data_IF_061282326016
#
_entry.id   IF_061282326016
#
_cell.length_a   1.000
_cell.length_b   1.000
_cell.length_c   1.000
_cell.angle_alpha   90.00
_cell.angle_beta   90.00
_cell.angle_gamma   90.00
#
_symmetry.space_group_name_H-M   'P 1'
#
loop_
_entity.id
_entity.type
_entity.pdbx_description
1 polymer ?
#
# COMPACT_ATOMS: atom_id res chain seq x y z
N UNK A 1 -0.97 -14.21 0.42
CA UNK A 1 -0.02 -13.43 1.83
C UNK A 1 1.01 -13.47 1.00
N UNK A 2 2.51 -13.17 1.25
CA UNK A 2 3.32 -13.50 0.90
C UNK A 2 4.10 -14.68 1.44
N UNK A 3 4.84 -15.52 0.43
CA UNK A 3 5.25 -16.67 0.65
C UNK A 3 6.55 -16.60 1.78
N UNK A 4 7.08 -17.17 2.34
CA UNK A 4 8.26 -16.89 3.52
C UNK A 4 9.26 -17.14 2.94
N UNK A 5 10.00 -17.29 1.50
CA UNK A 5 10.94 -17.53 0.91
C UNK A 5 11.08 -15.73 0.36
N UNK A 6 9.56 -14.97 0.14
CA UNK A 6 10.00 -14.31 -1.07
C UNK A 6 9.31 -13.14 -0.48
N UNK A 7 10.12 -12.12 0.26
CA UNK A 7 9.72 -10.97 0.82
C UNK A 7 8.59 -9.76 -0.42
N UNK A 8 9.69 -9.97 -1.83
CA UNK A 8 9.08 -9.03 -2.34
C UNK A 8 8.25 -9.38 -3.31
N UNK A 9 7.12 -10.67 -2.89
CA UNK A 9 6.02 -10.98 -4.01
C UNK A 9 5.04 -10.09 -3.65
N UNK A 10 4.12 -10.15 -4.89
CA UNK A 10 3.01 -9.51 -5.18
C UNK A 10 2.52 -10.37 -5.93
N UNK A 11 1.10 -10.42 -5.73
CA UNK A 11 0.39 -11.56 -6.78
C UNK A 11 0.49 -11.13 -8.04
N UNK A 12 0.16 -12.10 -8.96
CA UNK A 12 -0.10 -11.72 -10.48
C UNK A 12 -1.41 -12.23 -10.95
N UNK A 13 -1.97 -12.55 -9.79
CA UNK A 13 -3.52 -13.07 -9.91
C UNK A 13 -4.53 -11.92 -9.95
N UNK A 14 -5.64 -11.68 -10.86
CA UNK A 14 -6.86 -10.83 -11.12
C UNK A 14 -7.39 -10.48 -9.58
N UNK A 15 -7.87 -9.37 -9.59
CA UNK A 15 -8.48 -9.53 -8.18
C UNK A 15 -8.29 -9.68 -7.01
N UNK A 16 -6.99 -10.16 -7.11
CA UNK A 16 -6.29 -11.03 -5.19
C UNK A 16 -5.10 -9.33 -5.15
N UNK A 17 -5.13 -9.29 -4.25
CA UNK A 17 -4.09 -8.40 -2.89
C UNK A 17 -3.19 -9.67 -2.66
N UNK A 18 -2.07 -8.83 -2.36
CA UNK A 18 -0.82 -9.69 -1.57
C UNK A 18 -1.03 -8.87 0.16
N UNK A 19 -1.07 -9.84 0.88
CA UNK A 19 -0.71 -9.23 2.39
C UNK A 19 0.42 -9.43 2.37
N UNK A 20 0.93 -8.06 3.21
CA UNK A 20 2.70 -7.18 2.95
C UNK A 20 3.02 -7.52 4.52
N UNK A 21 3.67 -8.99 4.72
CA UNK A 21 3.85 -9.82 6.10
C UNK A 21 5.04 -8.51 7.20
N UNK A 22 5.77 -8.24 6.23
CA UNK A 22 6.83 -7.24 6.94
C UNK A 22 5.86 -5.95 7.43
N UNK A 23 4.20 -5.47 7.41
CA UNK A 23 3.68 -4.50 7.83
C UNK A 23 3.25 -4.92 9.16
N UNK A 24 3.07 -5.90 9.55
CA UNK A 24 2.26 -6.81 10.41
C UNK A 24 3.57 -7.22 11.54
N UNK A 25 4.54 -7.51 11.04
CA UNK A 25 5.50 -8.23 11.96
C UNK A 25 5.98 -6.93 12.68
N UNK A 26 6.23 -5.23 12.00
CA UNK A 26 7.10 -4.31 12.21
C UNK A 26 5.60 -3.45 13.51
N UNK A 27 5.05 -3.26 13.06
CA UNK A 27 3.72 -2.36 13.00
C UNK A 27 2.65 -2.67 13.99
N UNK A 28 2.10 -3.53 14.02
CA UNK A 28 0.56 -4.36 14.05
C UNK A 28 -0.28 -4.26 12.95
N UNK A 29 -0.03 -3.37 12.00
CA UNK A 29 -0.98 -3.23 11.18
C UNK A 29 -1.27 -4.20 10.00
N UNK A 30 -2.38 -3.36 9.33
CA UNK A 30 -2.72 -4.54 7.92
C UNK A 30 -2.16 -3.82 6.76
N UNK A 31 -0.98 -4.47 5.76
CA UNK A 31 -0.57 -4.09 4.54
C UNK A 31 -1.55 -5.05 3.07
N UNK A 32 -1.63 -4.23 2.43
CA UNK A 32 -2.03 -4.73 1.27
C UNK A 32 -1.22 -4.54 -0.40
N UNK A 33 -0.75 -5.29 -0.91
CA UNK A 33 0.07 -4.86 -2.30
C UNK A 33 -0.49 -5.49 -3.45
N UNK A 34 -0.80 -4.56 -4.62
CA UNK A 34 -1.45 -5.78 -5.71
C UNK A 34 -0.86 -4.55 -6.88
N UNK A 35 -0.21 -5.20 -8.26
CA UNK A 35 -0.11 -4.59 -9.57
C UNK A 35 -1.05 -3.83 -9.90
N UNK A 36 -0.42 -2.33 -10.56
CA UNK A 36 -1.26 -1.52 -10.53
C UNK A 36 -2.25 -2.03 -11.88
N UNK A 37 -1.85 -2.59 -12.85
CA UNK A 37 -2.58 -3.45 -13.64
C UNK A 37 -3.27 -4.44 -13.45
N UNK A 38 -3.55 -4.67 -12.62
CA UNK A 38 -4.54 -6.09 -11.78
C UNK A 38 -4.86 -5.18 -10.39
N UNK A 39 -5.44 -6.17 -9.45
CA UNK A 39 -6.27 -5.46 -8.40
C UNK A 39 -5.76 -4.46 -7.77
N UNK A 40 -4.59 -3.86 -8.02
CA UNK A 40 -4.04 -2.10 -7.40
C UNK A 40 -4.86 -1.18 -8.36
N UNK A 41 -5.28 -1.48 -9.57
CA UNK A 41 -6.25 -0.54 -10.56
C UNK A 41 -7.03 -0.14 -9.24
N UNK A 42 -7.94 -1.01 -8.51
CA UNK A 42 -9.16 -0.87 -7.80
C UNK A 42 -8.24 0.47 -6.76
N UNK A 43 -7.44 0.26 -6.39
CA UNK A 43 -6.97 1.20 -5.18
C UNK A 43 -7.24 2.60 -5.70
N UNK A 44 -6.88 2.86 -6.83
CA UNK A 44 -7.24 4.40 -6.97
C UNK A 44 -8.65 5.00 -7.03
N UNK A 45 -9.26 3.58 -6.93
CA UNK A 45 -10.86 4.38 -6.68
C UNK A 45 -11.43 4.33 -5.51
N UNK A 46 -10.48 4.27 -4.55
CA UNK A 46 -10.92 4.36 -2.75
C UNK A 46 -11.19 5.94 -2.34
N UNK A 47 -12.07 6.36 -1.87
CA UNK A 47 -12.11 7.37 -1.24
C UNK A 47 -12.38 7.88 -0.13
N UNK A 48 -11.94 8.85 0.38
CA UNK A 48 -12.32 9.66 1.89
C UNK A 48 -13.51 9.06 2.31
N UNK A 49 -13.75 8.44 3.27
CA UNK A 49 -15.18 8.26 4.05
C UNK A 49 -15.90 7.18 3.38
N UNK A 50 -15.06 6.11 2.48
CA UNK A 50 -15.61 5.25 2.57
C UNK A 50 -14.97 4.18 3.54
N UNK A 51 -16.18 2.88 3.66
CA UNK A 51 -16.19 1.67 4.23
C UNK A 51 -14.90 0.80 3.77
N UNK A 52 -14.30 0.01 3.73
CA UNK A 52 -13.76 -0.92 3.35
C UNK A 52 -13.38 -2.26 4.73
N UNK A 53 -14.31 -3.48 3.89
CA UNK A 53 -14.21 -4.86 5.42
C UNK A 53 -13.32 -5.38 4.88
N UNK A 54 -12.39 -5.74 5.60
CA UNK A 54 -11.57 -6.99 5.28
C UNK A 54 -12.22 -7.94 5.73
N UNK A 55 -12.47 -8.90 5.06
CA UNK A 55 -13.00 -10.46 5.17
C UNK A 55 -11.57 -11.97 5.64
N UNK A 56 -11.45 -12.37 7.06
CA UNK A 56 -10.72 -13.18 6.81
C UNK A 56 -11.09 -14.64 6.62
N UNK A 57 -9.79 -15.53 6.50
CA UNK A 57 -10.41 -16.67 5.58
C UNK A 57 -11.38 -17.74 7.68
N UNK A 58 -11.12 -17.04 8.29
CA UNK A 58 -12.15 -18.12 9.44
C UNK A 58 -13.34 -17.22 9.69
N UNK A 59 -13.43 -16.35 8.45
CA UNK A 59 -14.75 -15.49 8.29
C UNK A 59 -15.11 -14.49 9.23
N UNK A 60 -13.69 -13.72 10.26
CA UNK A 60 -13.90 -12.94 11.14
C UNK A 60 -13.67 -11.53 9.84
N UNK A 61 -14.41 -10.61 10.21
CA UNK A 61 -14.43 -9.38 9.79
C UNK A 61 -13.59 -8.24 10.25
N UNK A 62 -13.13 -7.14 9.88
CA UNK A 62 -12.65 -6.14 10.37
C UNK A 62 -13.11 -5.12 9.59
N UNK A 63 -13.84 -3.50 9.51
CA UNK A 63 -13.95 -2.60 9.12
C UNK A 63 -13.01 -1.43 9.34
N UNK A 64 -12.51 -0.41 8.22
CA UNK A 64 -12.12 0.23 8.09
C UNK A 64 -12.93 1.49 7.37
N UNK A 65 -12.93 2.78 7.38
CA UNK A 65 -12.74 3.89 6.89
C UNK A 65 -11.40 4.47 6.27
N UNK A 66 -11.50 4.42 4.99
CA UNK A 66 -10.52 5.37 4.25
C UNK A 66 -10.56 6.89 4.52
N UNK A 67 -9.12 7.17 5.00
CA UNK A 67 -9.22 8.62 5.39
C UNK A 67 -8.74 9.58 4.81
N UNK A 68 -7.42 9.07 4.00
CA UNK A 68 -6.66 9.42 2.47
C UNK A 68 -5.65 8.68 2.10
N UNK A 69 -5.75 9.55 0.76
CA UNK A 69 -4.72 9.02 0.15
C UNK A 69 -3.47 9.88 -0.04
N UNK A 70 -2.16 9.01 -0.66
CA UNK A 70 -1.15 9.45 -0.19
C UNK A 70 -0.15 9.37 -1.86
N UNK A 71 0.71 10.32 -2.35
CA UNK A 71 1.20 9.55 -3.90
C UNK A 71 2.77 10.18 -3.38
N UNK A 72 3.69 9.32 -3.81
CA UNK A 72 4.59 9.50 -4.08
C UNK A 72 5.69 9.00 -5.33
N UNK A 73 6.31 10.13 -5.93
CA UNK A 73 7.17 9.96 -6.56
C UNK A 73 9.01 8.72 -6.57
N UNK A 74 8.74 7.80 -6.85
CA UNK A 74 10.37 6.88 -6.59
C UNK A 74 11.49 7.91 -7.41
N UNK A 75 12.36 8.67 -6.11
CA UNK A 75 13.46 8.86 -6.86
C UNK A 75 14.58 8.09 -8.00
N UNK A 76 14.38 6.39 -7.69
CA UNK A 76 14.68 5.79 -8.15
C UNK A 76 13.88 4.63 -8.56
N UNK A 77 12.80 4.79 -9.38
CA UNK A 77 11.49 3.63 -9.63
C UNK A 77 11.99 2.06 -9.53
N UNK A 78 12.61 1.39 -10.12
CA UNK A 78 12.97 0.37 -9.98
C UNK A 78 13.14 -0.33 -8.41
N UNK A 79 14.10 0.83 -7.35
CA UNK A 79 14.23 0.93 -6.25
C UNK A 79 13.20 0.43 -5.53
N UNK A 80 13.29 -0.40 -4.79
CA UNK A 80 11.99 -0.36 -3.60
C UNK A 80 12.51 0.09 -2.13
N UNK A 81 13.91 0.70 -2.01
CA UNK A 81 14.43 1.25 -0.76
C UNK A 81 14.91 2.80 -1.85
N UNK A 82 14.56 3.05 -2.48
CA UNK A 82 14.44 4.32 -2.96
C UNK A 82 14.25 5.74 -1.98
N UNK A 83 14.67 7.00 -2.73
CA UNK A 83 13.87 8.15 -1.68
C UNK A 83 12.37 8.64 -2.24
N UNK A 84 11.76 8.62 -1.81
CA UNK A 84 10.31 9.59 -2.14
C UNK A 84 10.07 10.40 -2.21
N UNK A 85 9.14 11.17 -3.13
CA UNK A 85 9.06 12.94 -3.05
C UNK A 85 7.77 12.85 -3.03
N UNK A 86 6.77 13.35 -2.04
CA UNK A 86 5.37 13.31 -1.80
C UNK A 86 4.99 14.24 -3.36
N UNK A 87 3.84 13.93 -3.75
CA UNK A 87 3.31 14.45 -4.95
C UNK A 87 2.37 16.20 -4.51
N UNK A 88 2.05 15.93 -3.03
CA UNK A 88 1.29 17.02 -2.59
C UNK A 88 2.39 18.16 -2.20
N UNK A 89 3.34 17.60 -1.38
CA UNK A 89 4.27 18.83 -0.88
C UNK A 89 5.49 18.90 -1.24
N UNK A 90 6.07 18.44 -1.97
CA UNK A 90 7.66 18.23 -2.79
C UNK A 90 8.41 18.00 -1.55
N UNK A 91 7.88 17.16 -0.04
CA UNK A 91 8.88 16.54 0.96
C UNK A 91 9.49 15.02 0.23
N UNK A 92 11.11 15.43 0.64
CA UNK A 92 11.75 13.83 0.25
C UNK A 92 11.66 13.16 1.65
N UNK A 93 11.28 11.77 1.14
CA UNK A 93 11.78 11.41 2.81
C UNK A 93 12.24 9.67 2.27
N UNK A 94 13.34 9.52 3.32
CA UNK A 94 13.60 7.44 2.66
C UNK A 94 12.89 6.70 2.83
N UNK A 95 12.72 5.22 2.39
CA UNK A 95 11.59 4.36 2.28
C UNK A 95 11.62 3.83 3.55
N UNK A 96 12.36 4.35 4.38
CA UNK A 96 12.39 4.00 6.00
C UNK A 96 11.44 4.97 6.63
N UNK A 97 11.15 6.14 6.60
CA UNK A 97 10.78 7.31 6.66
C UNK A 97 9.11 7.00 6.07
N UNK A 98 9.08 6.82 4.73
CA UNK A 98 7.93 6.46 4.17
C UNK A 98 7.07 5.14 4.55
N UNK A 99 7.81 4.33 4.92
CA UNK A 99 7.04 3.24 5.73
C UNK A 99 6.67 3.56 6.92
N UNK A 100 7.21 4.10 7.94
CA UNK A 100 6.44 4.41 9.13
C UNK A 100 5.27 5.45 8.96
N UNK A 101 5.39 6.83 8.14
CA UNK A 101 4.47 7.24 7.32
C UNK A 101 3.08 6.59 7.38
N UNK A 102 2.94 5.66 6.16
CA UNK A 102 1.98 5.04 5.60
C UNK A 102 1.54 4.00 6.39
N UNK A 103 2.36 3.11 6.70
CA UNK A 103 1.90 1.63 7.58
C UNK A 103 2.16 2.06 8.98
N UNK A 104 2.98 2.90 9.74
CA UNK A 104 3.13 3.07 11.31
C UNK A 104 1.91 3.88 11.51
N UNK A 105 2.10 3.97 13.00
CA UNK A 105 0.92 4.68 13.77
C UNK A 105 -0.52 3.92 14.35
N UNK A 106 -1.66 3.96 14.95
CA UNK A 106 -2.32 3.61 15.23
C UNK A 106 -3.22 2.43 14.40
N UNK A 107 -3.82 1.50 14.93
CA UNK A 107 -4.58 0.08 13.82
C UNK A 107 -5.16 0.82 12.93
N UNK A 108 -4.48 0.18 11.77
CA UNK A 108 -5.09 0.45 10.24
C UNK A 108 -4.90 -0.34 9.18
N UNK A 109 -5.42 -0.10 8.21
CA UNK A 109 -5.15 -0.84 6.75
C UNK A 109 -4.43 0.23 6.00
N UNK A 110 -3.38 -0.49 4.81
CA UNK A 110 -2.83 0.53 3.98
C UNK A 110 -2.47 -0.38 2.72
N UNK A 111 -3.71 0.52 1.74
CA UNK A 111 -3.55 -0.31 0.28
C UNK A 111 -2.33 0.24 -0.90
N UNK A 112 -1.46 -0.22 -1.12
CA UNK A 112 -0.05 -0.10 -2.14
C UNK A 112 -0.27 -0.69 -3.53
N UNK A 113 -0.09 0.24 -4.28
CA UNK A 113 0.29 -0.02 -5.99
C UNK A 113 1.07 1.21 -5.79
N UNK A 114 1.64 0.65 -7.10
CA UNK A 114 2.42 1.59 -8.23
C UNK A 114 1.62 2.31 -9.03
N UNK A 115 2.56 3.82 -8.96
CA UNK A 115 1.96 4.37 -9.97
C UNK A 115 2.87 4.34 -11.38
N UNK A 116 2.31 4.66 -13.03
CA UNK A 116 2.62 4.26 -14.06
C UNK A 116 3.03 5.91 -14.42
N UNK A 117 3.85 6.25 -14.92
CA UNK A 117 4.25 7.66 -15.74
C UNK A 117 4.70 7.27 -17.21
N UNK A 118 4.71 7.38 -18.42
CA UNK A 118 5.06 7.40 -19.29
C UNK A 118 5.05 6.20 -19.78
N UNK A 119 6.33 5.51 -19.50
CA UNK A 119 7.22 4.24 -20.01
C UNK A 119 7.53 3.47 -19.04
N UNK A 120 7.31 4.40 -17.53
CA UNK A 120 7.70 3.60 -16.04
C UNK A 120 6.42 3.06 -15.47
N UNK A 121 6.65 1.74 -15.22
CA UNK A 121 5.13 1.22 -14.76
C UNK A 121 5.33 1.59 -13.08
N UNK A 122 6.25 1.82 -12.52
CA UNK A 122 6.91 1.69 -11.49
C UNK A 122 7.16 3.64 -11.06
N UNK A 123 6.98 4.20 -11.27
CA UNK A 123 7.26 5.61 -11.39
C UNK A 123 6.86 6.32 -10.28
N UNK A 124 5.74 5.80 -9.32
CA UNK A 124 5.22 6.36 -8.28
C UNK A 124 4.78 4.95 -6.96
N UNK A 125 4.13 5.34 -6.10
CA UNK A 125 3.14 5.09 -5.05
C UNK A 125 2.30 5.39 -5.09
N UNK A 126 1.11 5.05 -4.89
CA UNK A 126 0.36 5.22 -3.72
C UNK A 126 -0.12 4.89 -2.57
N UNK A 127 -0.36 5.47 -1.43
CA UNK A 127 -0.94 4.63 -0.58
C UNK A 127 -2.43 4.87 0.02
N UNK A 128 -3.32 4.27 -0.19
CA UNK A 128 -4.68 4.45 0.95
C UNK A 128 -4.91 4.18 1.91
N UNK A 129 -4.65 4.78 3.13
CA UNK A 129 -4.84 4.60 4.33
C UNK A 129 -6.31 4.44 5.17
N UNK A 130 -6.46 3.21 5.73
CA UNK A 130 -8.05 3.42 6.46
C UNK A 130 -7.68 3.17 7.50
N UNK A 131 -7.54 4.09 8.66
CA UNK A 131 -7.60 3.74 10.00
C UNK A 131 -8.56 2.76 10.91
N UNK A 132 -8.54 1.91 11.67
CA UNK A 132 -9.67 1.21 12.60
C UNK A 132 -10.67 1.96 12.78
N UNK A 133 -11.98 1.33 12.69
CA UNK A 133 -13.03 2.32 13.75
C UNK A 133 -13.12 2.22 15.00
#
# INVERSE_FOLDING_TARGET
QQPSSDAAYVSTLPNTATYFDMVRSITGNTGLLAHNYLAGAYFFNLRSGQLVTLIYGDGTTDEYIVSNAQEFQAVSPNSPTSNFVSLASGETLSSTDLFYRVYGGGTRATFQTCIAQGNEDSWGRLFVIAPLE
#
